data_IF_826144816718
#
_entry.id   IF_826144816718
#
_cell.length_a   1.000
_cell.length_b   1.000
_cell.length_c   1.000
_cell.angle_alpha   90.00
_cell.angle_beta   90.00
_cell.angle_gamma   90.00
#
_symmetry.space_group_name_H-M   'P 1'
#
loop_
_entity.id
_entity.type
_entity.pdbx_description
1 polymer ?
#
# COMPACT_ATOMS: atom_id res chain seq x y z
N UNK A 1 15.80 -4.29 15.20
CA UNK A 1 14.62 -4.69 14.43
C UNK A 1 14.49 -3.36 13.47
N UNK A 2 14.76 -3.74 12.03
CA UNK A 2 14.38 -2.77 10.73
C UNK A 2 13.40 -2.52 11.03
N UNK A 3 12.71 -0.91 11.00
CA UNK A 3 11.56 -0.25 11.03
C UNK A 3 10.54 -0.65 9.47
N UNK A 4 9.52 -1.49 9.64
CA UNK A 4 8.61 -2.21 8.59
C UNK A 4 7.57 -1.31 7.84
N UNK A 5 7.63 -0.63 6.43
CA UNK A 5 6.91 -0.70 5.84
C UNK A 5 6.35 -0.91 4.54
N UNK A 6 4.88 -0.83 4.76
CA UNK A 6 3.89 -1.78 3.61
C UNK A 6 3.74 -0.70 2.62
N UNK A 7 3.76 -0.44 1.45
CA UNK A 7 3.63 0.07 0.22
C UNK A 7 2.54 -0.17 -0.53
N UNK A 8 1.20 0.08 -0.13
CA UNK A 8 -0.07 -0.14 -0.41
C UNK A 8 -0.37 0.66 -1.76
N UNK A 9 -1.18 0.07 -2.91
CA UNK A 9 -2.05 0.98 -3.57
C UNK A 9 -1.53 0.72 -5.08
N UNK A 10 -2.01 1.97 -5.97
CA UNK A 10 -1.48 1.68 -7.48
C UNK A 10 -0.08 0.96 -8.01
N UNK A 11 -0.08 0.46 -8.84
CA UNK A 11 0.43 -0.88 -9.17
C UNK A 11 1.32 -0.35 -10.50
N UNK A 12 0.93 0.54 -11.15
CA UNK A 12 1.02 1.20 -13.08
C UNK A 12 2.63 2.23 -12.77
N UNK A 13 2.86 2.67 -11.83
CA UNK A 13 4.24 3.80 -11.88
C UNK A 13 5.05 3.13 -10.83
N UNK A 14 6.41 3.68 -10.92
CA UNK A 14 7.30 4.03 -10.22
C UNK A 14 7.59 4.27 -8.79
N UNK A 15 6.70 4.57 -7.81
CA UNK A 15 6.35 5.17 -6.77
C UNK A 15 6.93 4.45 -5.91
N UNK A 16 7.21 3.31 -5.77
CA UNK A 16 7.85 2.49 -4.72
C UNK A 16 9.11 2.31 -4.95
N UNK A 17 9.94 2.52 -6.01
CA UNK A 17 10.78 2.42 -6.19
C UNK A 17 11.69 3.85 -5.91
N UNK A 18 10.89 5.14 -6.46
CA UNK A 18 11.37 5.83 -5.87
C UNK A 18 11.74 6.45 -4.32
N UNK A 19 10.64 6.08 -3.57
CA UNK A 19 10.60 5.88 -2.12
C UNK A 19 12.32 4.86 -1.84
N UNK A 20 11.99 3.74 -2.17
CA UNK A 20 13.35 2.74 -1.92
C UNK A 20 14.26 3.86 -1.89
N UNK A 21 14.60 4.85 -3.29
CA UNK A 21 16.00 5.17 -3.31
C UNK A 21 16.16 6.26 -2.53
N UNK A 22 14.84 6.38 -1.92
CA UNK A 22 15.13 7.89 -1.50
C UNK A 22 15.06 7.60 0.22
N UNK A 23 14.76 6.27 0.55
CA UNK A 23 15.17 5.88 1.93
C UNK A 23 16.61 5.39 1.84
N UNK A 24 17.08 4.76 0.93
CA UNK A 24 18.23 4.25 0.89
C UNK A 24 19.50 5.58 0.64
N UNK A 25 18.96 6.58 -0.46
CA UNK A 25 20.02 7.41 -0.11
C UNK A 25 20.22 8.54 1.43
N UNK A 26 19.07 8.33 1.81
CA UNK A 26 19.06 8.63 3.50
C UNK A 26 19.50 8.19 4.33
N UNK A 27 20.23 6.89 4.29
CA UNK A 27 20.98 6.30 4.99
C UNK A 27 19.30 5.16 6.14
N UNK A 28 18.35 5.04 5.90
CA UNK A 28 17.24 4.48 7.02
C UNK A 28 17.23 3.29 6.76
N UNK A 29 17.53 2.72 7.87
CA UNK A 29 17.18 1.38 8.05
C UNK A 29 15.55 0.98 7.74
N UNK A 30 15.24 1.26 7.10
CA UNK A 30 13.59 0.25 6.48
C UNK A 30 13.40 -0.49 5.55
N UNK A 31 12.98 -1.84 6.29
CA UNK A 31 11.87 -2.79 5.06
C UNK A 31 11.21 -2.20 4.72
N UNK A 32 11.05 -2.79 3.10
CA UNK A 32 9.65 -2.30 2.65
C UNK A 32 9.10 -3.81 2.02
N UNK A 33 7.32 -3.80 2.31
CA UNK A 33 6.64 -4.87 1.72
C UNK A 33 6.08 -4.13 0.90
N UNK A 34 5.05 -5.08 -0.01
CA UNK A 34 4.47 -4.96 -1.23
C UNK A 34 3.42 -5.81 -1.59
N UNK A 35 1.93 -5.56 -2.14
CA UNK A 35 1.60 -6.31 -2.93
C UNK A 35 2.28 -6.62 -3.88
N UNK A 36 1.25 -8.30 -4.92
CA UNK A 36 2.15 -8.49 -5.66
C UNK A 36 1.73 -7.58 -7.17
N UNK A 37 2.75 -7.23 -7.22
CA UNK A 37 2.45 -5.86 -8.64
C UNK A 37 2.30 -6.46 -9.87
N UNK A 38 2.48 -7.27 -10.05
CA UNK A 38 2.06 -8.47 -11.78
C UNK A 38 0.97 -8.84 -11.28
N UNK A 39 0.42 -7.85 -12.25
CA UNK A 39 -0.93 -8.09 -12.23
C UNK A 39 -1.53 -9.76 -12.47
N UNK A 40 -1.13 -10.04 -13.41
CA UNK A 40 -1.33 -11.60 -13.95
C UNK A 40 -0.78 -12.20 -12.52
N UNK A 41 0.12 -12.32 -12.33
CA UNK A 41 0.74 -12.72 -11.23
C UNK A 41 -0.69 -12.89 -9.98
N UNK A 42 -0.78 -11.94 -9.98
CA UNK A 42 -2.25 -11.21 -8.41
C UNK A 42 -3.55 -12.02 -9.06
N UNK A 43 -3.49 -12.21 -10.05
CA UNK A 43 -5.00 -12.35 -10.41
C UNK A 43 -4.96 -14.54 -11.11
N UNK A 44 -3.69 -15.21 -10.61
CA UNK A 44 -3.18 -16.59 -10.76
C UNK A 44 -2.94 -16.67 -9.60
N UNK A 45 -3.46 -15.81 -8.20
CA UNK A 45 -2.90 -16.00 -6.61
C UNK A 45 -3.47 -17.55 -6.07
N UNK A 46 -5.13 -17.66 -6.81
CA UNK A 46 -5.36 -18.52 -6.24
C UNK A 46 -5.61 -20.30 -7.18
N UNK A 47 -4.80 -20.23 -8.02
CA UNK A 47 -4.78 -21.01 -8.96
C UNK A 47 -4.26 -22.62 -8.82
N UNK A 48 -3.42 -21.80 -8.00
CA UNK A 48 -3.30 -24.03 -6.99
C UNK A 48 -4.52 -24.57 -6.41
N UNK A 49 -5.11 -23.56 -6.24
CA UNK A 49 -6.82 -24.67 -6.25
C UNK A 49 -7.46 -25.21 -6.62
N UNK A 50 -6.75 -25.03 -7.79
CA UNK A 50 -7.92 -25.54 -8.80
C UNK A 50 -8.85 -25.06 -9.51
N UNK A 51 -9.07 -25.66 -10.85
CA UNK A 51 -10.32 -24.89 -11.70
C UNK A 51 -11.40 -24.42 -10.68
N UNK A 52 -12.17 -23.07 -11.27
CA UNK A 52 -13.28 -22.62 -11.06
C UNK A 52 -14.39 -22.72 -12.24
N UNK A 53 -15.62 -22.73 -12.06
CA UNK A 53 -16.92 -21.96 -12.72
C UNK A 53 -16.67 -20.95 -13.92
N UNK A 54 -16.13 -19.83 -13.09
CA UNK A 54 -16.11 -18.91 -14.19
C UNK A 54 -15.22 -17.87 -13.44
N UNK A 55 -14.75 -17.25 -13.98
CA UNK A 55 -14.04 -15.75 -13.94
C UNK A 55 -14.62 -15.18 -12.88
N UNK A 56 -15.54 -14.84 -12.48
CA UNK A 56 -16.17 -14.39 -11.35
C UNK A 56 -15.19 -15.20 -9.91
N UNK A 57 -15.24 -16.94 -9.63
CA UNK A 57 -15.55 -17.56 -8.69
C UNK A 57 -13.61 -17.50 -9.03
N UNK A 58 -13.23 -17.37 -9.54
CA UNK A 58 -11.62 -17.12 -10.11
C UNK A 58 -10.94 -16.20 -9.74
N UNK A 59 -11.29 -14.86 -9.52
CA UNK A 59 -11.28 -13.77 -9.02
C UNK A 59 -11.66 -13.83 -7.47
N UNK A 60 -12.11 -14.13 -6.79
CA UNK A 60 -12.70 -14.35 -5.51
C UNK A 60 -12.00 -15.26 -5.12
N UNK A 61 -11.32 -16.39 -5.59
CA UNK A 61 -10.42 -17.01 -4.70
C UNK A 61 -8.87 -16.62 -4.83
N UNK A 62 -8.51 -16.08 -5.98
CA UNK A 62 -7.01 -15.50 -5.68
C UNK A 62 -7.36 -14.28 -4.98
N UNK A 63 -8.42 -12.99 -4.65
CA UNK A 63 -8.50 -12.05 -4.12
C UNK A 63 -8.09 -12.76 -2.22
N UNK A 64 -9.22 -13.68 -2.18
CA UNK A 64 -8.88 -14.74 -0.77
C UNK A 64 -7.89 -14.81 -0.33
N UNK A 65 -6.84 -15.49 -0.98
CA UNK A 65 -5.71 -15.61 -0.47
C UNK A 65 -4.68 -14.20 -1.18
N UNK A 66 -4.89 -13.42 -1.74
CA UNK A 66 -4.16 -12.34 -1.52
C UNK A 66 -4.56 -11.53 -0.55
N UNK A 67 -5.48 -11.39 0.19
CA UNK A 67 -6.27 -10.73 1.56
C UNK A 67 -5.51 -11.44 2.25
N UNK A 68 -4.88 -12.30 2.78
CA UNK A 68 -4.23 -13.37 3.92
C UNK A 68 -2.95 -12.14 3.80
N UNK A 69 -2.39 -12.56 2.19
CA UNK A 69 -0.88 -11.90 2.41
C UNK A 69 -0.92 -10.10 2.65
N UNK A 70 -1.94 -9.69 2.07
CA UNK A 70 -1.89 -8.18 2.63
C UNK A 70 -2.34 -7.77 3.49
N UNK A 71 -2.98 -8.78 5.02
CA UNK A 71 -3.50 -8.22 5.87
C UNK A 71 -2.25 -8.78 6.78
N UNK A 72 -1.77 -10.07 6.40
CA UNK A 72 -0.96 -10.34 6.95
C UNK A 72 0.99 -9.52 7.21
N UNK A 73 1.23 -8.75 5.92
CA UNK A 73 2.06 -7.78 5.74
C UNK A 73 1.53 -6.38 6.36
N UNK A 74 0.46 -5.91 6.37
CA UNK A 74 0.06 -4.41 7.05
C UNK A 74 0.32 -4.96 8.63
N UNK A 75 -0.43 -6.10 9.11
CA UNK A 75 -0.55 -5.97 10.65
C UNK A 75 1.27 -6.52 10.92
N UNK A 76 2.21 -6.69 10.30
CA UNK A 76 3.39 -6.90 10.50
C UNK A 76 3.96 -5.33 10.28
N UNK A 77 3.57 -4.55 9.73
CA UNK A 77 4.65 -3.36 9.35
C UNK A 77 4.18 -2.13 10.60
N UNK A 78 4.97 -1.49 10.48
CA UNK A 78 5.08 -0.31 11.43
C UNK A 78 4.32 1.06 11.05
N UNK A 79 4.40 1.05 9.56
CA UNK A 79 3.85 1.92 8.89
C UNK A 79 3.11 1.51 7.54
N UNK A 80 2.45 2.27 7.09
CA UNK A 80 1.10 2.14 5.80
C UNK A 80 1.58 3.00 5.03
N UNK A 81 2.20 3.04 3.43
CA UNK A 81 2.33 4.08 2.77
C UNK A 81 0.32 3.61 1.50
N UNK A 82 0.07 4.30 1.57
CA UNK A 82 -1.44 3.97 0.71
C UNK A 82 -1.33 5.29 -0.47
N UNK A 83 -1.20 4.89 -1.81
CA UNK A 83 -1.09 5.72 -2.80
C UNK A 83 -1.89 5.76 -3.74
N UNK A 84 -2.79 6.36 -4.30
CA UNK A 84 -3.71 6.51 -4.71
C UNK A 84 -3.14 7.41 -6.36
N UNK A 85 -3.38 6.92 -7.49
CA UNK A 85 -3.10 7.09 -8.45
C UNK A 85 -3.91 7.81 -9.45
N UNK A 86 -3.61 8.25 -11.04
CA UNK A 86 -4.65 9.15 -11.16
C UNK A 86 -5.07 8.44 -12.21
N UNK A 87 -4.53 7.25 -13.19
CA UNK A 87 -4.75 6.45 -13.66
C UNK A 87 -6.54 5.58 -13.76
N UNK A 88 -6.46 4.86 -12.54
CA UNK A 88 -7.26 3.86 -12.11
C UNK A 88 -8.11 4.19 -10.56
N UNK A 89 -9.34 3.93 -10.80
CA UNK A 89 -9.54 3.87 -9.11
C UNK A 89 -9.07 2.94 -8.77
N UNK A 90 -8.76 3.26 -7.42
CA UNK A 90 -7.16 2.06 -6.63
C UNK A 90 -8.64 1.59 -4.75
N UNK A 91 -9.84 0.98 -5.70
CA UNK A 91 -11.07 0.42 -4.44
C UNK A 91 -10.04 -0.08 -3.25
N UNK A 92 -9.34 -0.92 -3.55
CA UNK A 92 -8.56 -1.70 -2.32
C UNK A 92 -7.47 -0.78 -1.85
N UNK A 93 -6.65 0.09 -2.21
CA UNK A 93 -6.18 0.93 -1.10
C UNK A 93 -7.01 1.44 -0.50
N UNK A 94 -8.11 2.03 -0.71
CA UNK A 94 -9.08 2.30 0.33
C UNK A 94 -9.39 1.63 1.13
N UNK A 95 -9.46 0.52 0.85
CA UNK A 95 -10.02 -0.98 1.82
C UNK A 95 -8.67 -1.00 2.61
N UNK A 96 -7.59 -1.26 2.07
CA UNK A 96 -6.01 -1.02 3.00
C UNK A 96 -6.09 0.22 4.26
N UNK A 97 -6.22 0.85 3.61
CA UNK A 97 -6.37 2.25 4.35
C UNK A 97 -7.59 1.82 5.66
N UNK A 98 -8.75 1.61 5.09
CA UNK A 98 -9.44 1.19 6.24
C UNK A 98 -9.74 0.39 7.50
N UNK A 99 -8.77 -0.75 6.43
CA UNK A 99 -8.34 -2.10 7.46
C UNK A 99 -7.04 -0.98 8.55
N UNK A 100 -6.39 -0.33 8.07
CA UNK A 100 -5.08 0.09 9.09
C UNK A 100 -5.87 0.95 10.17
N UNK A 101 -6.48 1.81 9.81
CA UNK A 101 -7.39 2.95 10.80
C UNK A 101 -7.98 2.14 12.01
N UNK A 102 -8.58 0.52 11.25
CA UNK A 102 -9.74 -0.18 12.57
C UNK A 102 -8.74 -1.06 13.40
N UNK A 103 -7.62 -1.18 12.47
CA UNK A 103 -6.46 -1.83 13.53
C UNK A 103 -5.43 -0.90 14.70
N UNK A 104 -5.71 0.54 14.51
CA UNK A 104 -5.20 1.77 14.84
C UNK A 104 -3.07 1.44 14.42
N UNK A 105 -3.19 1.39 12.87
CA UNK A 105 -1.79 1.23 12.32
C UNK A 105 -1.78 2.22 11.54
N UNK A 106 -0.69 3.08 12.03
CA UNK A 106 -0.18 4.91 11.35
C UNK A 106 -0.45 4.63 10.03
N UNK A 107 -0.89 5.65 9.33
CA UNK A 107 -0.87 4.99 8.01
C UNK A 107 -0.66 6.74 7.14
N UNK A 108 -0.11 6.77 6.04
CA UNK A 108 0.33 7.93 5.37
C UNK A 108 -0.28 7.81 3.88
N UNK A 109 -1.16 8.69 3.35
CA UNK A 109 -1.60 8.64 1.98
C UNK A 109 -0.80 9.61 1.08
N UNK A 110 -0.53 8.86 0.13
CA UNK A 110 0.34 9.56 -0.62
C UNK A 110 -0.67 9.63 -2.46
N UNK A 111 -1.06 11.11 -2.59
CA UNK A 111 -1.97 11.34 -3.89
C UNK A 111 -1.82 12.82 -4.38
N UNK A 112 -2.15 13.24 -5.64
CA UNK A 112 -2.52 14.43 -6.02
C UNK A 112 -3.29 15.04 -5.64
N UNK A 113 -2.85 15.93 -5.09
CA UNK A 113 -3.99 17.40 -4.67
C UNK A 113 -5.17 17.82 -5.16
N UNK A 114 -5.43 17.61 -6.45
CA UNK A 114 -6.25 17.84 -7.18
C UNK A 114 -7.85 16.43 -6.60
N UNK A 115 -7.85 15.25 -5.60
CA UNK A 115 -8.52 14.40 -5.40
C UNK A 115 -8.42 14.51 -4.08
N UNK A 116 -8.02 15.17 -3.38
CA UNK A 116 -8.51 15.66 -1.93
C UNK A 116 -9.81 15.33 -1.42
N UNK A 117 -10.92 16.14 -2.33
CA UNK A 117 -12.14 15.72 -1.93
C UNK A 117 -12.61 14.45 -2.07
N UNK A 118 -12.12 14.10 -2.66
CA UNK A 118 -12.79 12.33 -2.95
C UNK A 118 -11.93 11.30 -1.73
N UNK A 119 -10.66 11.69 -1.34
CA UNK A 119 -10.08 11.37 -0.72
C UNK A 119 -10.22 11.39 1.33
N UNK A 120 -11.52 12.43 1.39
CA UNK A 120 -11.14 13.26 2.69
C UNK A 120 -11.54 12.53 3.61
N UNK A 121 -12.51 11.51 3.80
CA UNK A 121 -12.26 10.30 4.59
C UNK A 121 -11.44 9.54 4.49
N UNK A 122 -10.88 8.61 4.06
CA UNK A 122 -9.35 8.70 4.02
C UNK A 122 -8.36 8.89 4.28
N UNK A 123 -7.93 10.69 4.19
CA UNK A 123 -7.19 11.40 4.65
C UNK A 123 -7.08 11.80 6.51
N UNK A 124 -8.99 12.00 6.72
CA UNK A 124 -8.95 12.01 8.11
C UNK A 124 -8.53 11.10 9.14
N UNK A 125 -8.02 9.83 8.79
CA UNK A 125 -7.41 9.06 9.67
C UNK A 125 -6.14 8.84 9.12
N UNK A 126 -5.67 9.43 8.40
CA UNK A 126 -4.44 9.13 8.04
C UNK A 126 -3.44 10.37 8.92
N UNK A 127 -2.20 10.04 9.37
CA UNK A 127 -1.23 10.59 10.18
C UNK A 127 -0.77 11.57 9.15
N UNK A 128 -0.76 11.16 7.87
CA UNK A 128 -0.02 12.93 6.96
C UNK A 128 -0.15 12.20 6.02
N UNK A 129 -0.74 13.54 4.59
CA UNK A 129 -1.13 13.15 3.44
C UNK A 129 -0.13 14.17 2.39
N UNK A 130 0.86 12.63 1.66
CA UNK A 130 1.75 13.37 1.07
C UNK A 130 1.05 13.74 -0.46
N UNK A 131 1.93 14.83 -0.86
CA UNK A 131 1.56 14.73 -2.72
C UNK A 131 2.84 14.00 -3.33
N UNK A 132 4.39 13.89 -3.04
CA UNK A 132 5.34 13.55 -3.20
C UNK A 132 5.56 12.54 -2.57
N UNK A 133 6.50 11.43 -2.94
CA UNK A 133 7.31 10.42 -2.30
C UNK A 133 8.50 10.91 -1.69
N UNK A 134 9.14 12.55 -2.14
CA UNK A 134 10.11 12.91 -1.48
C UNK A 134 9.34 13.38 0.24
N UNK A 135 8.26 13.65 0.13
CA UNK A 135 7.29 14.05 1.41
C UNK A 135 7.17 12.73 2.12
N UNK A 136 7.22 11.42 1.81
CA UNK A 136 6.87 10.17 2.22
C UNK A 136 8.31 9.84 2.71
N UNK A 137 9.84 10.72 2.23
CA UNK A 137 10.91 9.88 2.54
C UNK A 137 11.18 10.72 3.70
N UNK A 138 10.67 11.85 3.56
CA UNK A 138 10.84 13.35 4.45
C UNK A 138 10.69 12.69 5.90
N UNK A 139 8.88 11.83 6.22
CA UNK A 139 8.13 11.39 6.74
C UNK A 139 9.21 10.85 7.70
N UNK A 140 9.67 9.27 7.27
CA UNK A 140 10.30 8.64 7.75
C UNK A 140 11.71 8.85 8.27
N UNK A 141 12.56 9.67 7.66
CA UNK A 141 13.13 10.27 8.12
C UNK A 141 13.11 11.10 9.80
N UNK A 142 12.46 11.83 9.70
CA UNK A 142 11.79 12.71 11.09
C UNK A 142 11.17 11.20 11.99
N UNK A 143 10.40 10.05 11.83
CA UNK A 143 10.40 9.20 12.46
C UNK A 143 11.05 8.04 13.01
N UNK A 144 11.95 8.40 12.18
CA UNK A 144 13.43 7.07 13.01
C UNK A 144 14.47 8.30 13.25
N UNK A 145 14.52 9.17 12.98
CA UNK A 145 15.95 9.79 14.18
C UNK A 145 15.28 9.97 15.40
N UNK A 146 16.61 9.22 15.96
CA UNK A 146 16.54 8.80 17.75
C UNK A 146 17.41 10.13 18.05
#
# INVERSE_FOLDING_TARGET
MSFTVYLSGEIHTDWRDEIRRGAEAAGLDVTFTQPVTDHPASDAAGDHLGETESQFWRDHQSAKVNAIRTRTLIEKSDLVVVRFGDKYKQWNAAFDAGYCAALGKPYVTLHDADIVHALKEVDAEAQAWCTTTDQVVETLEYVLRA
#
